data_IF_843063666415
#
_entry.id   IF_843063666415
#
_cell.length_a   1.000
_cell.length_b   1.000
_cell.length_c   1.000
_cell.angle_alpha   90.00
_cell.angle_beta   90.00
_cell.angle_gamma   90.00
#
_symmetry.space_group_name_H-M   'P 1'
#
loop_
_entity.id
_entity.type
_entity.pdbx_description
1 polymer ?
#
# COMPACT_ATOMS: atom_id res chain seq x y z
N UNK A 1 -42.54 -4.75 -9.05
CA UNK A 1 -40.80 -4.47 -9.95
C UNK A 1 -39.77 -4.85 -9.10
N UNK A 2 -38.73 -5.87 -9.65
CA UNK A 2 -38.21 -6.97 -8.97
C UNK A 2 -36.64 -5.58 -8.94
N UNK A 3 -36.78 -4.91 -7.67
CA UNK A 3 -35.66 -4.34 -6.60
C UNK A 3 -34.57 -5.18 -6.21
N UNK A 4 -35.14 -7.02 -6.44
CA UNK A 4 -34.11 -7.75 -5.44
C UNK A 4 -32.78 -8.66 -6.27
N UNK A 5 -32.90 -8.14 -7.40
CA UNK A 5 -32.43 -9.24 -8.41
C UNK A 5 -30.71 -8.73 -8.85
N UNK A 6 -30.38 -7.09 -8.85
CA UNK A 6 -29.27 -6.86 -9.16
C UNK A 6 -28.89 -6.38 -7.33
N UNK A 7 -28.91 -6.43 -6.44
CA UNK A 7 -28.45 -6.65 -5.16
C UNK A 7 -27.11 -7.29 -4.78
N UNK A 8 -26.13 -6.54 -5.01
CA UNK A 8 -24.91 -7.38 -3.99
C UNK A 8 -24.59 -6.90 -2.72
N UNK A 9 -23.42 -7.35 -1.72
CA UNK A 9 -23.26 -7.44 -0.68
C UNK A 9 -21.75 -6.87 -0.83
N UNK A 10 -21.12 -5.47 -1.00
CA UNK A 10 -19.98 -5.09 -1.23
C UNK A 10 -19.49 -5.23 0.30
N UNK A 11 -18.33 -5.92 0.59
CA UNK A 11 -17.47 -5.82 1.53
C UNK A 11 -16.20 -5.03 1.92
N UNK A 12 -16.28 -4.50 2.92
CA UNK A 12 -15.03 -3.65 3.46
C UNK A 12 -13.94 -4.14 3.99
N UNK A 13 -14.39 -5.21 4.81
CA UNK A 13 -13.08 -6.15 5.31
C UNK A 13 -13.99 -6.97 6.79
N UNK A 14 -13.11 -7.07 7.39
CA UNK A 14 -13.57 -7.85 8.75
C UNK A 14 -13.08 -7.32 10.18
N UNK A 15 -13.68 -7.57 10.89
CA UNK A 15 -13.39 -7.24 12.34
C UNK A 15 -13.74 -8.24 13.38
N UNK A 16 -13.16 -7.86 14.80
CA UNK A 16 -13.65 -9.01 15.94
C UNK A 16 -15.36 -8.80 16.46
N UNK A 17 -16.03 -9.47 16.17
CA UNK A 17 -17.47 -9.26 16.29
C UNK A 17 -17.50 -8.37 18.01
N UNK A 18 -16.46 -8.85 19.00
CA UNK A 18 -17.34 -8.02 20.13
C UNK A 18 -16.82 -6.45 20.41
N UNK A 19 -16.11 -6.08 19.07
CA UNK A 19 -15.81 -4.69 18.83
C UNK A 19 -16.56 -3.56 18.24
N UNK A 20 -17.92 -4.81 17.61
CA UNK A 20 -19.13 -3.78 17.24
C UNK A 20 -20.42 -4.35 18.23
N UNK A 21 -21.54 -3.22 18.24
CA UNK A 21 -22.60 -3.37 18.55
C UNK A 21 -23.38 -4.79 18.76
N UNK A 22 -24.25 -5.05 19.87
CA UNK A 22 -24.68 -6.22 20.05
C UNK A 22 -25.83 -6.18 19.46
N UNK A 23 -26.87 -4.72 19.35
CA UNK A 23 -28.09 -4.23 18.76
C UNK A 23 -27.96 -5.11 17.52
N UNK A 24 -28.99 -5.85 17.31
CA UNK A 24 -29.42 -7.01 15.78
C UNK A 24 -29.55 -6.18 15.06
N UNK A 25 -28.95 -6.18 13.88
CA UNK A 25 -29.57 -5.99 12.39
C UNK A 25 -28.68 -4.52 12.54
N UNK A 26 -27.96 -4.41 11.78
CA UNK A 26 -27.36 -3.28 10.92
C UNK A 26 -27.26 -1.82 12.43
N UNK A 27 -26.14 -1.99 12.88
CA UNK A 27 -25.64 -0.68 13.66
C UNK A 27 -24.97 0.05 12.26
N UNK A 28 -25.88 0.99 11.88
CA UNK A 28 -25.16 1.79 10.27
C UNK A 28 -23.72 2.38 11.04
N UNK A 29 -22.63 2.50 9.99
CA UNK A 29 -21.78 3.50 10.54
C UNK A 29 -22.55 5.04 9.68
N UNK A 30 -21.95 5.84 10.72
CA UNK A 30 -22.16 7.12 9.59
C UNK A 30 -21.28 7.93 9.22
N UNK A 31 -21.27 7.01 8.02
CA UNK A 31 -20.34 7.34 6.78
C UNK A 31 -21.00 7.26 5.67
N UNK A 32 -20.82 7.89 4.48
CA UNK A 32 -21.34 7.53 3.19
C UNK A 32 -20.16 5.96 2.62
N UNK A 33 -21.20 5.23 2.47
CA UNK A 33 -20.54 3.78 1.39
C UNK A 33 -20.21 4.11 0.07
N UNK A 34 -19.72 2.85 -0.37
CA UNK A 34 -18.97 3.30 -1.37
C UNK A 34 -19.92 4.11 -2.55
N UNK A 35 -21.16 3.28 -2.35
CA UNK A 35 -22.47 4.13 -3.07
C UNK A 35 -23.46 4.78 -1.90
N UNK A 36 -23.35 5.84 -1.95
CA UNK A 36 -24.05 6.78 -1.30
C UNK A 36 -25.01 6.74 -0.51
N UNK A 37 -26.15 6.24 -1.20
CA UNK A 37 -27.54 6.19 -0.76
C UNK A 37 -27.38 4.90 0.71
N UNK A 38 -26.95 4.05 0.09
CA UNK A 38 -26.57 2.58 1.06
C UNK A 38 -25.19 2.69 2.10
N UNK A 39 -25.55 3.24 3.51
CA UNK A 39 -24.17 3.57 4.20
C UNK A 39 -24.07 2.23 4.83
N UNK A 40 -22.62 1.90 5.10
CA UNK A 40 -22.09 0.64 6.06
C UNK A 40 -22.59 0.25 6.68
N UNK A 41 -22.67 -0.49 7.14
CA UNK A 41 -23.30 -1.62 8.37
C UNK A 41 -22.43 -2.65 8.73
N UNK A 42 -22.84 -3.47 9.68
CA UNK A 42 -21.61 -4.43 10.32
C UNK A 42 -22.80 -5.99 10.44
N UNK A 43 -22.37 -6.97 9.80
CA UNK A 43 -23.09 -8.60 9.53
C UNK A 43 -21.95 -9.35 10.75
N UNK A 44 -22.54 -9.80 11.94
CA UNK A 44 -21.60 -10.92 12.81
C UNK A 44 -22.20 -12.16 12.08
N UNK A 45 -20.96 -13.07 12.57
CA UNK A 45 -20.67 -14.32 12.26
C UNK A 45 -19.69 -15.00 13.15
N UNK A 46 -20.03 -16.07 14.19
CA UNK A 46 -19.56 -16.13 14.94
C UNK A 46 -18.37 -15.15 15.81
N UNK A 47 -16.91 -15.20 15.61
CA UNK A 47 -16.45 -14.03 16.52
C UNK A 47 -15.99 -13.02 15.41
N UNK A 48 -16.66 -13.10 14.48
CA UNK A 48 -16.12 -12.34 13.56
C UNK A 48 -17.19 -11.54 12.84
N UNK A 49 -17.19 -10.04 12.55
CA UNK A 49 -18.14 -9.19 11.87
C UNK A 49 -17.62 -8.72 10.27
N UNK A 50 -18.29 -8.73 9.10
CA UNK A 50 -18.14 -8.12 8.18
C UNK A 50 -18.73 -6.44 8.22
N UNK A 51 -18.03 -5.77 7.59
CA UNK A 51 -18.38 -3.77 7.44
C UNK A 51 -18.40 -3.98 5.59
N UNK A 52 -20.14 -3.91 5.54
CA UNK A 52 -20.53 -4.01 3.89
C UNK A 52 -21.53 -2.87 4.00
N UNK A 53 -21.71 -2.66 2.56
CA UNK A 53 -23.51 -1.87 1.95
C UNK A 53 -23.85 -3.05 1.07
N UNK A 54 -25.29 -2.49 0.82
CA UNK A 54 -25.57 -2.99 -0.34
C UNK A 54 -25.04 -2.37 -1.25
N UNK A 55 -25.13 -2.55 -2.80
CA UNK A 55 -24.42 -1.91 -4.06
C UNK A 55 -25.69 -2.80 -5.36
N UNK A 56 -25.46 -2.31 -6.11
CA UNK A 56 -25.76 -2.83 -7.51
C UNK A 56 -25.05 -3.58 -8.44
N UNK A 57 -25.56 -5.09 -8.33
CA UNK A 57 -24.19 -6.35 -8.97
C UNK A 57 -23.99 -5.70 -10.22
N UNK A 58 -24.83 -4.87 -11.24
CA UNK A 58 -24.18 -4.62 -12.69
C UNK A 58 -22.97 -3.55 -12.34
N UNK A 59 -23.23 -2.56 -11.32
CA UNK A 59 -22.03 -1.60 -11.16
C UNK A 59 -20.60 -2.01 -11.19
N UNK A 60 -20.61 -3.46 -10.82
CA UNK A 60 -19.25 -3.58 -10.17
C UNK A 60 -18.94 -5.32 -10.91
N UNK A 61 -19.82 -6.18 -11.63
CA UNK A 61 -19.90 -7.33 -12.12
C UNK A 61 -20.08 -7.20 -13.74
N UNK A 62 -19.24 -8.06 -14.56
CA UNK A 62 -19.74 -8.11 -16.10
C UNK A 62 -18.91 -6.85 -16.77
N UNK A 63 -19.42 -6.62 -18.11
CA UNK A 63 -19.07 -5.54 -19.06
C UNK A 63 -19.23 -4.19 -17.95
N UNK A 64 -20.49 -3.97 -17.94
CA UNK A 64 -20.49 -2.63 -17.57
C UNK A 64 -19.46 -2.28 -16.09
N UNK A 65 -19.47 -3.23 -15.42
CA UNK A 65 -18.50 -3.34 -14.15
C UNK A 65 -17.06 -3.07 -14.69
N UNK A 66 -16.64 -4.11 -15.29
CA UNK A 66 -15.11 -3.85 -16.14
C UNK A 66 -14.73 -2.20 -16.57
N UNK A 67 -16.11 -1.92 -17.54
CA UNK A 67 -16.02 -0.52 -17.99
C UNK A 67 -15.81 0.84 -16.39
N UNK A 68 -16.84 0.39 -15.32
CA UNK A 68 -16.60 1.40 -14.47
C UNK A 68 -14.98 1.14 -13.59
N UNK A 69 -14.36 0.07 -13.34
CA UNK A 69 -13.64 -0.12 -12.62
C UNK A 69 -11.71 0.32 -13.52
N UNK A 70 -12.44 0.39 -14.81
CA UNK A 70 -10.99 1.39 -15.35
C UNK A 70 -11.91 2.66 -16.05
N UNK A 71 -12.99 3.66 -15.41
CA UNK A 71 -13.12 4.58 -15.07
C UNK A 71 -12.72 5.66 -14.28
N UNK A 72 -11.59 6.28 -14.32
CA UNK A 72 -10.86 6.62 -12.86
C UNK A 72 -11.92 7.67 -12.20
N UNK A 73 -13.02 8.55 -13.40
CA UNK A 73 -14.00 9.22 -12.75
C UNK A 73 -14.84 8.44 -12.12
N UNK A 74 -15.51 6.97 -12.11
CA UNK A 74 -16.01 6.64 -11.54
C UNK A 74 -15.57 5.68 -9.75
N UNK A 75 -14.29 5.35 -10.09
CA UNK A 75 -13.37 4.78 -9.40
C UNK A 75 -12.61 5.73 -8.34
N UNK A 76 -12.28 6.67 -8.37
CA UNK A 76 -11.15 7.26 -7.55
C UNK A 76 -12.71 7.68 -6.71
N UNK A 77 -13.60 8.22 -6.78
CA UNK A 77 -14.39 8.83 -5.05
C UNK A 77 -15.05 7.34 -4.89
N UNK A 78 -15.07 6.47 -5.30
CA UNK A 78 -15.70 5.19 -4.13
C UNK A 78 -14.51 4.58 -3.89
N UNK A 79 -12.94 4.43 -3.95
CA UNK A 79 -12.02 4.40 -3.43
C UNK A 79 -11.98 4.97 -2.28
N UNK A 80 -11.74 6.32 -2.53
CA UNK A 80 -11.74 7.04 -0.92
C UNK A 80 -12.69 6.59 -0.22
N UNK A 81 -13.65 6.75 -0.36
CA UNK A 81 -14.94 6.22 0.73
C UNK A 81 -14.88 4.80 1.07
N UNK A 82 -14.20 4.03 0.18
CA UNK A 82 -13.64 2.52 0.70
C UNK A 82 -12.97 2.61 1.32
N UNK A 83 -12.02 3.32 1.30
CA UNK A 83 -10.63 3.77 2.15
C UNK A 83 -11.38 4.45 3.74
N UNK A 84 -11.84 5.32 3.60
CA UNK A 84 -12.86 6.14 4.77
C UNK A 84 -13.75 5.13 5.33
N UNK A 85 -13.93 4.21 5.16
CA UNK A 85 -15.13 3.29 5.77
C UNK A 85 -14.15 2.22 6.76
N UNK A 86 -12.76 1.41 6.14
CA UNK A 86 -11.99 1.30 6.83
C UNK A 86 -11.35 1.67 7.96
N UNK A 87 -11.20 3.16 7.54
CA UNK A 87 -10.19 3.73 9.10
C UNK A 87 -11.52 4.27 9.88
N UNK A 88 -12.36 4.22 9.66
CA UNK A 88 -13.67 4.52 10.63
C UNK A 88 -13.69 3.07 11.16
N UNK A 89 -13.41 1.90 10.59
CA UNK A 89 -13.51 0.32 11.38
C UNK A 89 -12.18 0.72 12.39
N UNK A 90 -11.06 0.77 11.80
CA UNK A 90 -9.66 1.05 12.68
C UNK A 90 -9.68 1.98 13.82
N UNK A 91 -9.90 2.68 13.68
CA UNK A 91 -10.64 3.73 15.34
C UNK A 91 -11.68 2.17 16.16
N UNK A 92 -12.33 1.84 15.83
CA UNK A 92 -12.71 0.57 16.91
C UNK A 92 -11.82 -0.28 17.18
N UNK A 93 -11.05 -1.00 16.31
CA UNK A 93 -9.79 -2.45 16.73
C UNK A 93 -9.52 -2.11 15.45
N UNK A 94 -8.65 -3.70 15.66
CA UNK A 94 -8.34 -4.57 14.09
C UNK A 94 -8.95 -4.35 13.17
N UNK A 95 -8.52 -4.08 11.72
CA UNK A 95 -9.24 -4.46 10.62
C UNK A 95 -8.66 -5.44 9.42
N UNK A 96 -9.44 -6.40 9.06
CA UNK A 96 -8.99 -7.38 7.84
C UNK A 96 -9.25 -6.68 6.71
N UNK A 97 -8.72 -5.65 5.86
CA UNK A 97 -9.52 -5.23 4.91
C UNK A 97 -9.46 -5.99 3.61
N UNK A 98 -10.38 -5.95 2.90
CA UNK A 98 -10.50 -6.85 1.91
C UNK A 98 -10.14 -5.90 0.57
N UNK A 99 -10.28 -6.53 -0.62
CA UNK A 99 -9.51 -5.48 -1.53
C UNK A 99 -11.07 -4.47 -2.23
N UNK A 100 -11.15 -4.06 -2.77
CA UNK A 100 -12.35 -2.95 -3.35
C UNK A 100 -12.64 -3.85 -4.35
N UNK A 101 -13.71 -4.02 -4.36
CA UNK A 101 -14.90 -4.59 -5.59
C UNK A 101 -15.34 -6.15 -5.37
N UNK A 102 -14.61 -6.33 -3.60
CA UNK A 102 -15.00 -7.96 -2.69
C UNK A 102 -16.61 -7.69 -3.02
N UNK A 103 -17.24 -8.90 -3.67
CA UNK A 103 -18.62 -8.73 -3.87
C UNK A 103 -19.18 -10.50 -3.07
N UNK A 104 -20.60 -10.13 -2.35
CA UNK A 104 -21.12 -11.61 -2.25
C UNK A 104 -22.66 -11.17 -2.58
N UNK A 105 -23.00 -12.53 -3.61
CA UNK A 105 -24.17 -12.27 -3.94
C UNK A 105 -25.41 -12.92 -3.43
N UNK A 106 -24.93 -13.28 -1.64
CA UNK A 106 -26.08 -13.70 -0.48
C UNK A 106 -25.41 -13.39 0.35
N UNK A 107 -25.92 -12.80 1.95
CA UNK A 107 -25.70 -13.23 3.56
C UNK A 107 -25.03 -14.73 3.61
N UNK A 108 -26.01 -15.41 3.52
CA UNK A 108 -25.76 -16.78 3.22
C UNK A 108 -24.35 -17.70 3.04
N UNK A 109 -23.91 -16.54 1.64
CA UNK A 109 -22.44 -17.08 1.04
C UNK A 109 -21.60 -16.29 2.15
N UNK A 110 -21.95 -14.82 2.11
CA UNK A 110 -20.75 -14.25 3.28
C UNK A 110 -20.45 -15.24 4.10
N UNK A 111 -21.69 -15.17 5.27
CA UNK A 111 -21.85 -16.35 6.17
C UNK A 111 -20.68 -17.61 5.75
N UNK A 112 -21.23 -18.12 5.39
CA UNK A 112 -20.18 -19.34 4.76
C UNK A 112 -18.95 -19.15 4.72
N UNK A 113 -18.40 -18.23 3.91
CA UNK A 113 -17.22 -18.14 3.60
C UNK A 113 -16.50 -17.03 5.21
N UNK A 114 -17.00 -16.78 5.93
CA UNK A 114 -16.67 -15.75 6.97
C UNK A 114 -16.38 -17.41 8.57
N UNK A 115 -17.43 -18.09 7.93
CA UNK A 115 -17.41 -19.60 9.15
C UNK A 115 -16.39 -20.33 8.34
N UNK A 116 -15.68 -20.40 7.32
CA UNK A 116 -15.08 -21.54 6.56
C UNK A 116 -13.67 -20.90 7.10
N UNK A 117 -13.72 -19.39 7.07
CA UNK A 117 -11.87 -18.41 7.47
C UNK A 117 -12.23 -17.96 8.86
N UNK A 118 -13.14 -18.47 9.71
CA UNK A 118 -13.49 -17.32 11.00
C UNK A 118 -12.00 -17.71 11.75
N UNK A 119 -11.10 -18.53 11.97
CA UNK A 119 -9.80 -19.55 12.38
C UNK A 119 -8.39 -18.77 12.22
N UNK A 120 -8.78 -18.08 10.49
CA UNK A 120 -7.70 -17.07 10.24
C UNK A 120 -7.74 -15.78 10.33
N UNK A 121 -9.11 -15.53 9.92
CA UNK A 121 -9.48 -14.20 10.54
C UNK A 121 -9.22 -13.54 11.40
N UNK A 122 -9.76 -14.40 13.02
CA UNK A 122 -9.32 -14.15 14.30
C UNK A 122 -8.07 -14.47 14.59
N UNK A 123 -6.85 -15.00 14.63
CA UNK A 123 -5.95 -14.87 14.64
C UNK A 123 -5.33 -13.77 13.74
N UNK A 124 -5.79 -13.67 12.44
CA UNK A 124 -5.14 -12.23 12.05
C UNK A 124 -5.48 -10.89 12.64
N UNK A 125 -6.74 -10.54 13.33
CA UNK A 125 -7.03 -9.53 13.96
C UNK A 125 -6.65 -9.11 15.22
N UNK A 126 -6.25 -10.93 15.68
CA UNK A 126 -5.38 -10.63 16.79
C UNK A 126 -4.03 -9.69 16.86
N UNK A 127 -3.34 -10.52 16.04
CA UNK A 127 -1.63 -10.17 15.56
C UNK A 127 -1.97 -8.45 14.83
N UNK A 128 -3.04 -7.91 14.22
CA UNK A 128 -2.92 -6.97 13.92
C UNK A 128 -3.26 -5.53 15.12
N UNK A 129 -4.19 -6.49 16.08
CA UNK A 129 -4.08 -5.46 17.40
C UNK A 129 -3.40 -4.72 17.71
N UNK A 130 -3.21 -3.31 17.58
CA UNK A 130 -2.33 -2.00 17.68
C UNK A 130 -1.50 -1.81 17.25
N UNK A 131 -1.11 -2.67 16.15
CA UNK A 131 -0.29 -2.51 15.00
C UNK A 131 -1.24 -1.51 13.40
N UNK A 132 -0.09 -1.01 13.21
CA UNK A 132 -0.24 -0.05 11.77
C UNK A 132 0.39 -0.46 10.71
N UNK A 133 -0.04 -0.49 9.49
CA UNK A 133 0.47 -1.14 8.36
C UNK A 133 1.08 0.75 7.71
N UNK A 134 2.77 0.68 7.49
CA UNK A 134 3.30 1.96 6.89
C UNK A 134 4.30 1.47 5.97
N UNK A 135 3.82 2.09 4.59
CA UNK A 135 4.54 2.00 3.28
C UNK A 135 5.45 2.93 3.43
N UNK A 136 7.11 2.40 3.06
CA UNK A 136 8.47 2.73 2.82
C UNK A 136 8.71 2.69 1.38
N UNK A 137 8.83 4.07 0.50
CA UNK A 137 9.19 3.65 -0.56
C UNK A 137 10.78 4.35 -0.96
N UNK A 138 11.45 3.76 -1.64
CA UNK A 138 12.80 4.46 -1.89
C UNK A 138 12.75 4.77 -3.81
N UNK A 139 13.49 5.94 -3.88
CA UNK A 139 13.39 6.43 -5.28
C UNK A 139 15.26 6.86 -5.06
N UNK A 140 15.57 6.20 -6.00
CA UNK A 140 17.39 7.20 -6.63
C UNK A 140 17.32 7.86 -7.87
N UNK A 141 17.77 8.98 -7.69
CA UNK A 141 18.58 9.75 -9.03
C UNK A 141 19.49 9.15 -9.26
N UNK A 142 19.62 8.16 -10.66
CA UNK A 142 21.26 7.70 -10.89
C UNK A 142 22.04 8.82 -11.10
N UNK A 143 21.67 9.84 -12.39
CA UNK A 143 22.22 10.95 -13.11
C UNK A 143 22.71 11.83 -11.44
N UNK A 144 22.44 12.00 -10.34
CA UNK A 144 22.84 12.75 -9.40
C UNK A 144 23.31 11.92 -8.27
N UNK A 145 23.32 10.88 -8.24
CA UNK A 145 24.23 9.79 -7.37
C UNK A 145 25.62 9.32 -8.27
N UNK A 146 25.48 9.31 -9.72
CA UNK A 146 26.67 9.12 -10.55
C UNK A 146 27.65 10.28 -10.05
N UNK A 147 26.82 11.71 -10.59
CA UNK A 147 27.88 12.69 -10.61
C UNK A 147 28.45 13.37 -9.09
N UNK A 148 27.96 12.95 -7.97
CA UNK A 148 28.58 12.69 -6.93
C UNK A 148 29.39 11.54 -6.64
N UNK A 149 29.76 10.52 -6.82
CA UNK A 149 30.66 9.70 -6.94
C UNK A 149 31.13 9.71 -7.25
N UNK A 150 31.69 10.71 -8.58
CA UNK A 150 32.26 10.96 -9.76
C UNK A 150 33.44 12.58 -9.28
N UNK A 151 32.68 13.14 -8.92
CA UNK A 151 33.25 14.29 -8.32
C UNK A 151 34.10 13.70 -6.71
N UNK A 152 33.36 12.96 -5.96
CA UNK A 152 33.62 12.48 -4.66
C UNK A 152 35.53 11.79 -5.44
N UNK A 153 35.08 10.72 -6.23
CA UNK A 153 36.38 10.01 -6.78
C UNK A 153 37.76 11.46 -7.47
N UNK A 154 37.40 12.60 -8.14
CA UNK A 154 38.17 13.31 -8.96
C UNK A 154 38.83 13.94 -7.20
N UNK A 155 38.19 14.26 -6.44
CA UNK A 155 38.96 14.66 -5.44
C UNK A 155 39.94 13.94 -4.71
N UNK A 156 39.49 12.59 -4.26
CA UNK A 156 40.29 11.77 -3.78
C UNK A 156 41.64 11.36 -5.10
N UNK A 157 41.39 10.68 -6.48
CA UNK A 157 42.61 10.84 -6.99
C UNK A 157 42.33 11.83 -8.26
N UNK A 158 42.99 13.29 -8.27
CA UNK A 158 43.26 13.75 -9.05
C UNK A 158 44.12 13.57 -10.28
N UNK A 159 43.69 13.96 -11.39
CA UNK A 159 44.05 13.48 -13.35
C UNK A 159 45.53 14.23 -12.79
N UNK A 160 46.56 13.43 -13.77
CA UNK A 160 47.82 14.42 -13.39
C UNK A 160 48.02 15.48 -14.47
N UNK A 161 48.50 16.31 -14.20
CA UNK A 161 48.09 17.89 -14.82
C UNK A 161 48.65 17.40 -16.26
N UNK A 162 49.44 16.92 -16.77
CA UNK A 162 49.69 16.76 -18.53
C UNK A 162 49.40 15.28 -19.01
N UNK A 163 48.35 14.91 -18.86
CA UNK A 163 47.52 13.82 -19.54
C UNK A 163 47.14 14.06 -20.73
N UNK A 164 47.54 12.88 -21.60
CA UNK A 164 47.07 13.05 -22.86
C UNK A 164 45.47 13.07 -23.38
N UNK A 165 45.01 13.83 -24.15
CA UNK A 165 43.84 13.65 -24.42
C UNK A 165 42.66 12.65 -24.50
N UNK A 166 43.41 11.35 -25.24
CA UNK A 166 42.92 10.20 -25.38
C UNK A 166 43.07 9.07 -24.33
N UNK A 167 44.00 9.56 -22.84
CA UNK A 167 44.22 9.02 -21.52
C UNK A 167 43.25 9.43 -20.45
N UNK A 168 42.99 10.84 -20.75
CA UNK A 168 41.57 11.05 -19.88
C UNK A 168 40.51 10.63 -20.09
N UNK A 169 40.06 10.68 -21.16
CA UNK A 169 38.78 10.08 -21.64
C UNK A 169 38.37 8.59 -21.34
N UNK A 170 39.54 7.57 -21.29
CA UNK A 170 39.75 6.48 -21.26
C UNK A 170 39.27 6.39 -20.08
N UNK A 171 39.98 7.18 -18.71
CA UNK A 171 40.00 7.24 -17.56
C UNK A 171 38.80 7.47 -17.10
N UNK A 172 38.40 8.43 -17.93
CA UNK A 172 36.74 9.31 -17.64
C UNK A 172 35.80 8.04 -17.45
N UNK A 173 35.98 7.31 -18.52
CA UNK A 173 34.94 6.27 -19.17
C UNK A 173 35.14 4.91 -18.06
N UNK A 174 36.25 4.87 -17.68
CA UNK A 174 36.76 3.62 -16.62
C UNK A 174 36.35 4.15 -15.64
N UNK A 175 36.10 5.57 -14.87
CA UNK A 175 35.45 5.73 -13.85
C UNK A 175 33.62 5.86 -13.89
N UNK A 176 33.55 6.07 -15.00
CA UNK A 176 31.72 5.79 -15.23
C UNK A 176 31.49 4.21 -14.72
N UNK A 177 31.99 3.31 -15.54
CA UNK A 177 31.84 2.07 -15.66
C UNK A 177 31.97 1.76 -13.59
N UNK A 178 33.13 2.01 -13.42
CA UNK A 178 33.31 1.88 -11.54
C UNK A 178 32.37 2.39 -10.94
N UNK A 179 31.64 3.73 -11.14
CA UNK A 179 30.66 4.40 -10.37
C UNK A 179 29.58 3.51 -10.61
N UNK A 180 29.06 2.83 -11.38
CA UNK A 180 27.52 2.29 -11.79
C UNK A 180 27.76 1.01 -10.97
N UNK A 181 28.82 0.06 -11.23
CA UNK A 181 29.14 -0.92 -10.25
C UNK A 181 29.55 -0.42 -8.78
N UNK A 182 29.68 0.52 -7.98
CA UNK A 182 29.57 0.79 -7.00
C UNK A 182 28.66 1.80 -6.27
N UNK A 183 27.71 2.35 -7.10
CA UNK A 183 26.48 2.52 -6.74
C UNK A 183 25.46 1.54 -6.79
N UNK A 184 25.34 0.27 -7.11
CA UNK A 184 24.49 -0.58 -7.38
C UNK A 184 25.36 -1.20 -5.72
N UNK A 185 26.20 -1.44 -5.48
CA UNK A 185 26.80 -1.91 -4.38
C UNK A 185 26.66 -1.63 -3.26
N UNK A 186 26.71 0.62 -3.17
CA UNK A 186 26.39 1.27 -2.15
C UNK A 186 24.98 1.04 -1.69
N UNK A 187 23.95 1.29 -2.59
CA UNK A 187 22.43 0.76 -2.52
C UNK A 187 21.72 0.17 -1.75
N UNK A 188 22.46 -1.37 -1.93
CA UNK A 188 22.30 -2.59 -1.20
C UNK A 188 22.74 -2.72 -0.18
N UNK A 189 24.08 -2.43 0.23
CA UNK A 189 24.65 -1.82 1.71
C UNK A 189 23.43 -1.17 2.51
N UNK A 190 23.36 0.26 1.90
CA UNK A 190 22.14 1.05 2.31
C UNK A 190 21.22 0.91 2.50
N UNK A 191 20.73 0.14 1.77
CA UNK A 191 18.92 -1.44 1.78
C UNK A 191 19.30 -2.24 2.78
N UNK A 192 20.58 -2.58 3.44
CA UNK A 192 20.44 -3.85 4.39
C UNK A 192 20.47 -2.99 5.54
N UNK A 193 21.66 -1.83 5.72
CA UNK A 193 21.44 -1.36 7.25
C UNK A 193 19.64 -0.79 7.37
N UNK A 194 19.49 -0.72 6.62
CA UNK A 194 18.06 0.49 6.77
C UNK A 194 16.94 -0.77 6.94
N UNK A 195 16.79 -2.17 6.48
CA UNK A 195 16.23 -3.26 6.78
C UNK A 195 16.24 -3.62 8.44
N UNK A 196 17.60 -3.65 8.85
CA UNK A 196 18.17 -4.48 10.11
C UNK A 196 18.02 -3.38 11.25
N UNK A 197 17.94 -1.88 10.77
CA UNK A 197 17.57 -1.10 11.80
C UNK A 197 16.35 -0.97 11.40
N UNK A 198 15.29 -1.01 10.88
CA UNK A 198 14.04 -1.30 10.68
C UNK A 198 12.78 -2.65 11.19
N UNK A 199 13.80 -3.43 11.12
CA UNK A 199 13.50 -4.69 11.66
C UNK A 199 13.43 -4.80 13.07
N UNK A 200 14.15 -4.00 14.04
CA UNK A 200 14.00 -4.28 15.48
C UNK A 200 12.71 -2.91 15.75
N UNK A 201 12.08 -2.16 14.73
CA UNK A 201 11.01 -1.85 15.37
C UNK A 201 9.49 -2.51 14.89
N UNK A 202 9.93 -2.74 13.66
CA UNK A 202 8.64 -3.91 12.91
C UNK A 202 8.50 -5.08 13.67
N UNK A 203 6.82 -5.49 13.84
CA UNK A 203 6.91 -6.73 13.94
C UNK A 203 6.73 -7.60 12.49
N UNK A 204 6.70 -7.05 11.04
CA UNK A 204 6.74 -7.79 10.15
C UNK A 204 7.31 -6.33 8.82
N UNK A 205 8.54 -7.27 8.42
CA UNK A 205 8.06 -6.27 6.89
C UNK A 205 8.27 -7.10 6.01
N UNK A 206 7.42 -6.65 5.05
CA UNK A 206 7.48 -7.68 3.69
C UNK A 206 7.84 -6.43 2.41
N UNK A 207 8.88 -7.16 1.21
CA UNK A 207 9.27 -6.45 0.16
C UNK A 207 7.71 -6.66 -0.68
N UNK A 208 7.66 -5.26 -1.27
CA UNK A 208 6.52 -4.98 -2.63
C UNK A 208 6.69 -4.91 -3.80
N UNK A 209 6.38 -5.45 -5.00
CA UNK A 209 7.04 -5.25 -5.95
C UNK A 209 7.09 -3.91 -6.47
N UNK A 210 8.49 -3.77 -6.81
CA UNK A 210 9.15 -2.47 -7.34
C UNK A 210 8.13 -2.34 -8.40
N UNK A 211 7.72 -1.20 -8.78
CA UNK A 211 6.66 -0.33 -9.79
C UNK A 211 7.55 0.33 -10.46
N UNK A 212 8.07 -0.31 -11.82
CA UNK A 212 8.92 -0.10 -12.87
C UNK A 212 8.17 1.40 -13.46
N UNK A 213 8.19 3.03 -13.72
CA UNK A 213 7.72 3.89 -14.43
C UNK A 213 7.31 3.41 -15.76
N UNK A 214 7.03 3.71 -16.59
CA UNK A 214 6.44 3.29 -17.98
C UNK A 214 7.24 4.86 -18.96
N UNK A 215 7.05 5.77 -18.10
CA UNK A 215 7.88 6.83 -18.38
C UNK A 215 9.22 7.73 -18.41
N UNK A 216 9.40 7.77 -19.77
CA UNK A 216 10.91 8.32 -20.10
C UNK A 216 11.43 9.03 -19.38
N UNK A 217 10.33 10.26 -18.72
CA UNK A 217 11.04 11.45 -17.89
C UNK A 217 10.97 11.51 -16.54
N UNK A 218 10.86 10.19 -15.89
CA UNK A 218 11.19 9.68 -14.36
C UNK A 218 13.13 10.33 -14.42
N UNK A 219 13.07 11.08 -13.64
CA UNK A 219 14.44 11.35 -13.22
C UNK A 219 14.83 10.59 -12.14
N UNK A 220 13.86 9.59 -11.23
CA UNK A 220 13.97 9.26 -10.14
C UNK A 220 13.47 7.77 -10.64
N UNK A 221 14.42 6.56 -10.16
CA UNK A 221 14.09 4.89 -10.48
C UNK A 221 13.36 4.42 -8.96
N UNK A 222 12.29 3.94 -8.77
CA UNK A 222 12.15 3.20 -7.60
C UNK A 222 13.18 2.06 -7.42
N UNK A 223 14.04 2.05 -6.14
CA UNK A 223 14.90 1.32 -5.83
C UNK A 223 14.69 0.55 -4.70
N UNK A 224 13.69 0.59 -3.69
CA UNK A 224 12.65 0.29 -2.36
C UNK A 224 11.29 0.45 -2.42
N UNK A 225 10.42 -0.73 -2.14
CA UNK A 225 9.34 -0.69 -1.60
C UNK A 225 9.01 -1.82 -1.11
N UNK A 226 8.54 -1.41 0.56
CA UNK A 226 8.89 -2.53 1.56
C UNK A 226 6.99 -1.55 2.57
N UNK A 227 6.58 -2.83 3.15
CA UNK A 227 5.37 -2.68 3.69
C UNK A 227 6.05 -3.19 5.33
N UNK A 228 5.49 -1.58 6.09
CA UNK A 228 6.44 -2.74 7.70
C UNK A 228 4.53 -2.40 8.69
N UNK A 229 4.94 -3.97 9.32
CA UNK A 229 3.37 -3.88 10.60
C UNK A 229 4.34 -3.57 11.85
N UNK A 230 3.95 -2.16 12.39
CA UNK A 230 4.89 -1.57 13.13
C UNK A 230 3.44 -1.55 14.66
N UNK A 231 3.89 -1.28 15.65
CA UNK A 231 3.34 -1.27 16.94
C UNK A 231 2.98 0.37 16.87
N UNK A 232 1.62 0.88 17.05
CA UNK A 232 1.39 2.10 17.19
C UNK A 232 2.22 3.03 17.69
N UNK A 233 2.85 2.67 19.08
CA UNK A 233 3.88 3.26 19.46
C UNK A 233 5.23 3.29 19.00
N UNK A 234 5.12 2.82 18.46
CA UNK A 234 7.03 2.71 17.28
C UNK A 234 6.53 3.91 15.56
N UNK A 235 5.34 4.44 15.94
CA UNK A 235 5.57 5.38 14.82
C UNK A 235 6.19 6.23 14.69
N UNK A 236 5.92 6.96 16.07
CA UNK A 236 7.16 8.52 15.69
C UNK A 236 8.78 8.18 16.10
N UNK A 237 8.70 6.79 16.05
CA UNK A 237 10.43 6.55 16.37
C UNK A 237 10.92 5.91 15.04
N UNK A 238 9.26 5.52 14.35
CA UNK A 238 10.02 5.17 12.62
C UNK A 238 10.37 6.12 11.74
N UNK A 239 9.12 7.28 11.86
CA UNK A 239 9.34 8.35 10.80
C UNK A 239 10.74 9.43 11.21
N UNK A 240 11.10 8.96 12.81
CA UNK A 240 12.02 10.02 13.62
C UNK A 240 13.45 9.46 12.30
N UNK A 241 13.26 8.18 12.29
CA UNK A 241 14.96 7.38 11.86
C UNK A 241 14.73 7.55 10.59
N UNK A 242 13.72 7.56 9.20
CA UNK A 242 13.73 7.77 8.14
C UNK A 242 13.91 9.39 7.73
N UNK A 243 13.41 10.14 8.86
CA UNK A 243 14.22 11.54 8.77
C UNK A 243 15.28 11.48 8.78
N UNK A 244 16.35 11.51 9.74
CA UNK A 244 17.41 10.42 9.78
C UNK A 244 18.69 10.66 8.57
N UNK A 245 17.27 9.27 8.15
CA UNK A 245 18.15 8.04 7.19
C UNK A 245 18.44 9.22 5.36
N UNK A 246 17.12 9.98 5.45
CA UNK A 246 17.30 11.27 4.67
C UNK A 246 17.85 12.15 4.69
N UNK A 247 18.59 12.51 5.71
CA UNK A 247 19.48 13.88 5.73
C UNK A 247 20.75 13.34 5.71
N UNK A 248 20.89 12.13 5.89
CA UNK A 248 22.44 11.59 5.85
C UNK A 248 22.21 10.92 4.30
N UNK A 249 21.17 10.29 3.40
CA UNK A 249 21.59 9.18 2.22
C UNK A 249 21.13 10.26 1.37
N UNK A 250 20.18 11.37 1.39
CA UNK A 250 19.96 12.03 0.20
C UNK A 250 21.54 13.06 -0.41
N UNK A 251 22.34 12.83 0.19
CA UNK A 251 24.12 13.09 -0.77
C UNK A 251 23.68 11.85 -1.51
N UNK A 252 23.68 10.78 -1.30
CA UNK A 252 23.69 9.64 -2.47
C UNK A 252 23.09 9.69 -3.26
N UNK A 253 21.55 10.75 -3.40
CA UNK A 253 20.42 10.84 -4.86
C UNK A 253 19.38 9.66 -4.07
N UNK A 254 19.61 8.99 -3.32
CA UNK A 254 18.67 7.97 -2.40
C UNK A 254 17.67 9.32 -1.84
N UNK A 255 16.55 8.82 -1.88
CA UNK A 255 15.14 9.37 -0.80
C UNK A 255 14.11 8.76 -0.72
N UNK A 256 13.91 8.27 0.21
CA UNK A 256 12.71 7.43 1.27
C UNK A 256 11.72 8.47 1.76
N UNK A 257 10.72 7.62 0.65
CA UNK A 257 9.18 8.21 1.25
C UNK A 257 7.78 7.66 2.00
N UNK A 258 7.70 7.87 2.73
CA UNK A 258 6.90 7.14 3.72
C UNK A 258 5.54 7.72 3.75
N UNK A 259 4.49 6.14 3.65
CA UNK A 259 3.04 6.80 3.84
C UNK A 259 2.32 5.58 4.73
N UNK A 260 1.36 6.23 5.02
CA UNK A 260 0.12 5.53 6.79
C UNK A 260 -0.30 6.50 7.86
N UNK A 261 -0.53 5.94 8.03
CA UNK A 261 -0.86 4.35 8.65
C UNK A 261 -1.88 4.08 7.56
N UNK A 262 -1.78 2.78 6.87
CA UNK A 262 -2.85 2.40 6.12
C UNK A 262 -3.48 0.71 6.72
N UNK A 263 -4.75 0.50 6.33
CA UNK A 263 -5.42 -0.73 6.76
C UNK A 263 -4.44 -2.25 6.44
N UNK A 264 -4.15 -2.82 7.39
CA UNK A 264 -3.02 -3.77 7.14
C UNK A 264 -3.08 -5.17 5.77
N UNK A 265 -3.44 -4.33 4.79
CA UNK A 265 -3.49 -5.15 3.36
C UNK A 265 -2.09 -6.04 2.78
N UNK A 266 -1.14 -5.48 2.99
CA UNK A 266 0.01 -6.41 3.00
C UNK A 266 0.49 -7.50 3.61
N UNK A 267 -0.55 -7.53 5.02
CA UNK A 267 -0.23 -8.60 5.57
C UNK A 267 -1.53 -9.54 6.13
N UNK A 268 -2.30 -9.28 5.00
CA UNK A 268 -3.43 -10.21 4.80
C UNK A 268 -3.34 -11.61 4.97
N UNK A 269 -3.89 -12.86 5.27
CA UNK A 269 -4.06 -13.82 5.11
C UNK A 269 -4.71 -14.37 3.84
N UNK A 270 -4.21 -15.04 2.45
CA UNK A 270 -5.03 -15.51 1.38
C UNK A 270 -5.89 -16.14 1.95
N UNK A 271 -6.96 -15.79 2.17
CA UNK A 271 -7.99 -16.37 2.39
C UNK A 271 -8.91 -16.49 0.50
N UNK A 272 -8.80 -17.96 0.32
CA UNK A 272 -9.62 -18.43 -0.57
C UNK A 272 -11.05 -18.21 -0.71
N UNK A 273 -11.60 -16.93 -1.17
CA UNK A 273 -13.21 -16.88 -1.97
C UNK A 273 -13.48 -17.54 -2.85
N UNK A 274 -14.11 -18.49 -2.84
CA UNK A 274 -14.30 -18.73 -4.85
C UNK A 274 -15.19 -17.59 -4.75
N UNK A 275 -14.62 -17.02 -5.67
CA UNK A 275 -15.14 -15.79 -6.46
C UNK A 275 -16.76 -15.99 -6.88
N UNK A 276 -17.70 -15.90 -6.78
CA UNK A 276 -19.28 -15.39 -6.92
C UNK A 276 -19.55 -15.22 -8.48
N UNK A 277 -18.44 -14.57 -8.57
CA UNK A 277 -17.92 -13.53 -10.20
C UNK A 277 -16.61 -13.53 -10.50
N UNK A 278 -16.29 -14.62 -11.09
CA UNK A 278 -14.49 -14.01 -11.57
C UNK A 278 -14.69 -13.03 -12.37
N UNK A 279 -14.01 -11.61 -11.86
CA UNK A 279 -13.49 -10.37 -12.07
C UNK A 279 -12.01 -10.81 -12.24
N UNK A 280 -11.42 -10.59 -13.12
CA UNK A 280 -9.61 -10.55 -13.37
C UNK A 280 -8.98 -9.93 -12.36
N UNK A 281 -8.24 -10.35 -11.50
CA UNK A 281 -7.80 -9.30 -10.46
C UNK A 281 -7.22 -7.66 -11.41
N UNK A 282 -8.17 -7.00 -10.95
CA UNK A 282 -6.89 -5.35 -11.01
C UNK A 282 -5.91 -5.45 -11.04
N UNK A 283 -4.71 -5.31 -11.15
CA UNK A 283 -3.36 -5.35 -10.99
C UNK A 283 -3.08 -4.19 -9.80
N UNK A 284 -2.51 -5.01 -8.47
CA UNK A 284 -2.47 -4.53 -7.34
C UNK A 284 -1.77 -3.34 -7.40
N UNK A 285 -0.83 -3.05 -7.82
CA UNK A 285 0.09 -1.74 -7.78
C UNK A 285 -0.31 -0.45 -8.75
N UNK A 286 -1.70 -0.63 -9.61
CA UNK A 286 -1.87 0.63 -10.16
C UNK A 286 -3.27 1.66 -8.92
N UNK A 287 -3.47 0.57 -8.16
CA UNK A 287 -4.71 1.55 -7.46
C UNK A 287 -3.91 2.27 -6.13
N UNK A 288 -3.12 1.16 -5.31
CA UNK A 288 -2.48 1.95 -4.36
C UNK A 288 -1.75 3.27 -5.08
N UNK A 289 -0.85 3.18 -6.16
CA UNK A 289 -0.06 4.39 -6.70
C UNK A 289 -1.65 5.61 -6.77
N UNK A 290 -2.32 5.18 -7.44
CA UNK A 290 -3.11 6.26 -8.06
C UNK A 290 -3.79 6.99 -6.48
N UNK A 291 -4.39 6.08 -5.76
CA UNK A 291 -4.86 6.76 -4.48
C UNK A 291 -4.19 6.99 -3.78
N UNK A 292 -2.80 6.90 -3.78
CA UNK A 292 -1.80 8.01 -3.05
C UNK A 292 -1.57 9.47 -3.79
N UNK A 293 -1.68 9.24 -4.76
CA UNK A 293 -1.67 10.45 -6.11
C UNK A 293 -2.72 11.10 -5.86
N UNK A 294 -4.35 10.64 -5.66
CA UNK A 294 -5.48 11.94 -5.44
C UNK A 294 -5.38 12.04 -4.34
N UNK A 295 -5.15 11.31 -2.86
CA UNK A 295 -5.32 11.59 -2.21
C UNK A 295 -4.49 13.46 -1.89
N UNK A 296 -3.27 13.54 -2.32
CA UNK A 296 -2.80 14.69 -2.45
C UNK A 296 -3.43 15.90 -3.61
N UNK A 297 -4.16 15.15 -4.26
CA UNK A 297 -4.86 15.89 -5.17
C UNK A 297 -6.63 16.53 -4.49
N UNK A 298 -6.86 15.64 -3.55
CA UNK A 298 -8.39 15.75 -2.89
C UNK A 298 -8.09 16.49 -1.50
N UNK A 299 -7.15 17.05 -0.83
CA UNK A 299 -7.38 17.76 0.32
C UNK A 299 -6.90 16.66 1.49
N UNK A 300 -7.27 15.94 1.42
CA UNK A 300 -7.38 15.04 2.54
C UNK A 300 -6.03 14.42 3.63
N UNK A 301 -5.62 15.61 3.73
CA UNK A 301 -4.74 15.59 4.33
C UNK A 301 -4.90 16.07 5.75
N UNK A 302 -5.10 14.76 6.62
CA UNK A 302 -5.60 14.39 8.22
C UNK A 302 -4.65 15.35 8.91
N UNK A 303 -5.37 16.03 9.25
CA UNK A 303 -5.11 16.84 10.80
C UNK A 303 -4.95 16.21 11.75
#
# INVERSE_FOLDING_TARGET
MNEDTDSALYVYGFTLAGLVPETGVSANLPIAGVDEPHPPFFRRSGAVAAVLSRVSQSDFCGSAGEKNLRDLAWLAPRACRHEAVLEQVLRLGAVLPARFGTLFSSTASLEGFMRQHETAMVRFLERAHGQEEWALKGFLDPARAEAEWLARRRSEEPSPPNSPPGAAYLREQSRRIKAREALDDQLAEACGELWEELSSLASEIVERRILVRETPDAAREMVLNWALLLPSSSSADFRGRIERANAEKNRGGLALEVSGPWPPYSFCPALEAKPALEAEPAREGAIMEKENHERRACGCEGG
#
